data_IF_476938870811
#
_entry.id   IF_476938870811
#
_cell.length_a   1.000
_cell.length_b   1.000
_cell.length_c   1.000
_cell.angle_alpha   90.00
_cell.angle_beta   90.00
_cell.angle_gamma   90.00
#
_symmetry.space_group_name_H-M   'P 1'
#
loop_
_entity.id
_entity.type
_entity.pdbx_description
1 polymer ?
#
# COMPACT_ATOMS: atom_id res chain seq x y z
N UNK A 1 24.47 15.28 24.41
CA UNK A 1 24.53 16.18 23.43
C UNK A 1 23.67 15.30 21.74
N UNK A 2 22.80 15.72 20.99
CA UNK A 2 22.48 15.19 19.68
C UNK A 2 23.14 14.27 19.09
N UNK A 3 21.88 13.06 18.73
CA UNK A 3 22.46 11.92 17.94
C UNK A 3 22.11 12.71 16.45
N UNK A 4 22.87 12.73 15.50
CA UNK A 4 22.86 13.26 14.01
C UNK A 4 22.91 11.71 13.15
N UNK A 5 21.19 11.37 13.35
CA UNK A 5 20.90 9.99 12.52
C UNK A 5 20.22 10.50 11.16
N UNK A 6 21.67 10.98 10.56
CA UNK A 6 21.00 11.45 9.16
C UNK A 6 21.06 10.02 8.02
N UNK A 7 20.17 8.76 8.75
CA UNK A 7 19.93 7.87 7.18
C UNK A 7 19.07 8.72 6.21
N UNK A 8 19.57 9.48 5.52
CA UNK A 8 18.64 9.73 4.37
C UNK A 8 19.20 8.93 3.19
N UNK A 9 18.96 8.19 2.58
CA UNK A 9 19.22 7.49 1.84
C UNK A 9 18.79 8.52 0.14
N UNK A 10 19.94 8.37 -0.36
CA UNK A 10 20.00 9.99 -1.14
C UNK A 10 19.24 9.36 -2.82
N UNK A 11 18.34 10.08 -2.33
CA UNK A 11 17.06 9.80 -3.24
C UNK A 11 17.21 10.06 -4.84
N UNK A 12 17.43 8.66 -5.51
CA UNK A 12 17.77 8.56 -6.89
C UNK A 12 17.15 9.86 -8.20
N UNK A 13 18.01 9.98 -9.24
CA UNK A 13 16.80 10.98 -9.70
C UNK A 13 15.76 10.21 -10.96
N UNK A 14 14.96 10.04 -10.64
CA UNK A 14 13.92 9.26 -11.37
C UNK A 14 14.16 10.16 -12.99
N UNK A 15 14.44 9.32 -14.14
CA UNK A 15 14.57 9.84 -15.49
C UNK A 15 12.92 10.26 -15.76
N UNK A 16 13.40 11.27 -16.64
CA UNK A 16 11.78 11.96 -17.16
C UNK A 16 11.06 10.77 -18.21
N UNK A 17 10.08 10.80 -17.61
CA UNK A 17 9.34 9.73 -18.36
C UNK A 17 9.04 10.42 -20.21
N UNK A 18 8.94 9.24 -21.38
CA UNK A 18 8.90 9.84 -22.40
C UNK A 18 8.06 10.88 -22.91
N UNK A 19 6.64 11.08 -22.09
CA UNK A 19 5.22 11.60 -21.95
C UNK A 19 5.58 12.71 -20.80
N UNK A 20 6.96 12.84 -20.42
CA UNK A 20 6.82 14.49 -19.25
C UNK A 20 6.46 15.51 -19.51
N UNK A 21 6.80 15.70 -20.71
CA UNK A 21 6.67 17.29 -21.51
C UNK A 21 5.10 17.21 -22.01
N UNK A 22 4.63 16.59 -22.75
CA UNK A 22 3.34 16.54 -22.96
C UNK A 22 2.36 16.60 -21.67
N UNK A 23 2.14 16.06 -20.40
CA UNK A 23 1.85 15.61 -19.21
C UNK A 23 2.29 17.68 -18.21
N UNK A 24 3.07 18.00 -18.56
CA UNK A 24 3.37 19.27 -17.90
C UNK A 24 2.87 20.05 -18.79
N UNK A 25 2.49 20.16 -19.87
CA UNK A 25 1.91 21.15 -20.98
C UNK A 25 0.29 21.08 -20.75
N UNK A 26 -0.31 20.24 -20.63
CA UNK A 26 -1.66 19.95 -20.34
C UNK A 26 -1.65 20.25 -18.58
N UNK A 27 -1.03 20.22 -17.97
CA UNK A 27 -1.00 20.67 -16.44
C UNK A 27 -1.18 21.90 -16.61
N UNK A 28 -0.16 22.62 -17.07
CA UNK A 28 -0.03 24.25 -17.34
C UNK A 28 -1.13 24.76 -18.52
N UNK A 29 -2.60 24.33 -18.84
CA UNK A 29 -3.22 25.01 -19.71
C UNK A 29 -4.42 24.57 -18.79
N UNK A 30 -4.18 23.51 -17.67
CA UNK A 30 -5.51 23.37 -16.70
C UNK A 30 -5.56 24.39 -16.04
N UNK A 31 -3.96 24.23 -15.40
CA UNK A 31 -3.44 25.94 -14.07
C UNK A 31 -4.35 27.41 -15.06
N UNK A 32 -4.11 27.58 -16.39
CA UNK A 32 -4.23 28.91 -16.84
C UNK A 32 -5.81 29.04 -17.22
N UNK A 33 -6.75 27.76 -17.33
CA UNK A 33 -7.94 27.80 -17.16
C UNK A 33 -8.52 27.36 -16.12
N UNK A 34 -7.70 28.26 -14.85
CA UNK A 34 -8.15 28.56 -13.17
C UNK A 34 -8.47 26.54 -12.44
N UNK A 35 -8.49 25.40 -13.23
CA UNK A 35 -8.52 24.36 -13.06
C UNK A 35 -7.65 23.71 -12.40
N UNK A 36 -8.02 22.54 -11.40
CA UNK A 36 -6.76 21.38 -10.48
C UNK A 36 -6.76 20.39 -11.14
N UNK A 37 -6.27 19.54 -11.47
CA UNK A 37 -6.38 18.07 -11.78
C UNK A 37 -6.85 17.43 -10.22
N UNK A 38 -8.02 17.14 -10.30
CA UNK A 38 -8.56 15.93 -9.21
C UNK A 38 -8.16 14.96 -9.33
N UNK A 39 -7.44 14.74 -8.04
CA UNK A 39 -6.69 13.40 -7.68
C UNK A 39 -7.71 12.61 -6.95
N UNK A 40 -8.26 11.53 -7.63
CA UNK A 40 -9.08 10.45 -7.47
C UNK A 40 -8.79 9.25 -6.69
N UNK A 41 -8.49 9.96 -5.60
CA UNK A 41 -8.24 8.49 -4.38
C UNK A 41 -9.44 7.15 -4.59
N UNK A 42 -8.49 6.22 -5.09
CA UNK A 42 -8.95 5.04 -5.27
C UNK A 42 -9.67 4.70 -3.75
N UNK A 43 -10.93 4.49 -2.93
CA UNK A 43 -11.11 3.80 -1.96
C UNK A 43 -10.08 2.52 -1.80
N UNK A 44 -9.73 3.07 -0.24
CA UNK A 44 -8.70 2.40 0.28
C UNK A 44 -9.38 0.76 0.83
N UNK A 45 -9.10 -0.03 0.09
CA UNK A 45 -9.37 -1.36 0.24
C UNK A 45 -9.23 -1.89 1.66
N UNK A 46 -9.87 -2.08 2.54
CA UNK A 46 -9.30 -2.63 3.83
C UNK A 46 -9.69 -4.12 3.61
N UNK A 47 -8.08 -4.90 3.77
CA UNK A 47 -8.07 -6.43 4.58
C UNK A 47 -9.20 -6.71 4.69
N UNK A 48 -10.26 -7.79 4.47
CA UNK A 48 -10.84 -8.22 5.31
C UNK A 48 -10.24 -8.94 6.96
N UNK A 49 -10.87 -9.04 7.38
CA UNK A 49 -10.50 -10.10 8.74
C UNK A 49 -10.30 -11.67 7.99
N UNK A 50 -8.64 -11.73 8.33
CA UNK A 50 -8.97 -13.30 8.03
C UNK A 50 -9.42 -14.20 9.21
N UNK A 51 -10.43 -15.58 8.63
CA UNK A 51 -10.74 -16.63 9.61
C UNK A 51 -10.22 -16.58 9.78
N UNK A 52 -10.62 -16.93 11.54
CA UNK A 52 -9.62 -17.89 12.49
C UNK A 52 -9.43 -18.88 12.35
N UNK A 53 -8.52 -19.78 12.07
CA UNK A 53 -8.38 -21.28 12.06
C UNK A 53 -8.80 -21.74 12.62
N UNK A 54 -10.22 -22.86 12.71
CA UNK A 54 -11.08 -23.60 13.28
C UNK A 54 -10.67 -24.52 14.39
N UNK A 55 -10.09 -24.19 15.56
CA UNK A 55 -9.55 -25.39 16.29
C UNK A 55 -9.29 -26.74 15.80
N UNK A 56 -8.38 -27.25 15.62
CA UNK A 56 -8.25 -28.25 15.66
C UNK A 56 -8.73 -29.45 16.77
N UNK A 57 -10.28 -30.25 16.04
CA UNK A 57 -10.54 -31.20 17.30
C UNK A 57 -9.64 -32.07 18.14
N UNK A 58 -10.03 -31.52 19.18
CA UNK A 58 -9.40 -32.42 20.46
C UNK A 58 -9.52 -33.88 20.37
N UNK A 59 -8.20 -34.70 20.16
CA UNK A 59 -8.44 -36.05 20.52
C UNK A 59 -9.34 -36.89 21.13
N UNK A 60 -10.64 -37.03 20.96
CA UNK A 60 -11.21 -37.96 21.60
C UNK A 60 -10.42 -39.20 21.86
N UNK A 61 -10.34 -39.46 23.79
CA UNK A 61 -9.23 -40.74 23.62
C UNK A 61 -10.39 -41.55 23.38
N UNK A 62 -9.72 -42.80 22.40
CA UNK A 62 -10.77 -44.27 22.71
C UNK A 62 -10.27 -44.51 23.61
N UNK A 63 -11.43 -44.88 24.47
CA UNK A 63 -11.13 -45.99 25.78
C UNK A 63 -10.95 -47.22 25.11
N UNK A 64 -9.95 -48.39 26.15
CA UNK A 64 -9.72 -49.21 25.53
C UNK A 64 -10.93 -50.39 26.23
N UNK A 65 -11.92 -51.09 25.13
CA UNK A 65 -12.74 -51.93 25.36
C UNK A 65 -11.65 -52.88 25.95
N UNK A 66 -11.82 -53.31 26.48
CA UNK A 66 -11.35 -54.60 27.41
C UNK A 66 -12.40 -56.01 26.72
N UNK A 67 -11.51 -57.18 26.17
CA UNK A 67 -12.10 -58.25 25.73
C UNK A 67 -11.78 -59.43 26.73
#
# INVERSE_FOLDING_TARGET
MQLTGTDEVPSRPRGKGATSSVRRAREQELEAAGGRRKRRRAPRTQPQPQPEPQGDPEPVAAEPVHV
#
